data_IF_641068585440
#
_entry.id   IF_641068585440
#
_cell.length_a   1.000
_cell.length_b   1.000
_cell.length_c   1.000
_cell.angle_alpha   90.00
_cell.angle_beta   90.00
_cell.angle_gamma   90.00
#
_symmetry.space_group_name_H-M   'P 1'
#
loop_
_entity.id
_entity.type
_entity.pdbx_description
1 polymer ?
#
# COMPACT_ATOMS: atom_id res chain seq x y z
N UNK A 1 -9.07 -19.32 3.83
CA UNK A 1 -8.99 -18.38 3.10
C UNK A 1 -9.61 -16.92 3.61
N UNK A 2 -8.75 -16.24 4.28
CA UNK A 2 -9.02 -14.96 4.46
C UNK A 2 -10.23 -14.07 3.87
N UNK A 3 -10.95 -13.51 3.92
CA UNK A 3 -12.13 -12.30 3.19
C UNK A 3 -11.32 -11.31 3.28
N UNK A 4 -11.00 -11.16 2.71
CA UNK A 4 -10.93 -8.91 2.44
C UNK A 4 -12.22 -8.42 2.52
N UNK A 5 -12.10 -7.62 2.70
CA UNK A 5 -13.14 -6.49 2.58
C UNK A 5 -12.61 -5.13 2.35
N UNK A 6 -13.46 -4.39 0.98
CA UNK A 6 -12.83 -2.86 0.68
C UNK A 6 -13.41 -1.96 1.70
N UNK A 7 -12.14 -1.21 2.11
CA UNK A 7 -12.75 0.16 2.85
C UNK A 7 -11.87 1.17 1.89
N UNK A 8 -13.03 1.98 1.58
CA UNK A 8 -13.70 2.94 1.04
C UNK A 8 -12.78 4.01 1.94
N UNK A 9 -11.33 4.70 1.63
CA UNK A 9 -11.35 6.23 2.39
C UNK A 9 -11.80 6.73 2.44
N UNK A 10 -12.28 8.33 2.76
CA UNK A 10 -12.13 9.61 2.20
C UNK A 10 -11.99 9.80 0.80
N UNK A 11 -12.10 10.90 0.07
CA UNK A 11 -11.83 11.36 -1.41
C UNK A 11 -10.02 11.87 -0.61
N UNK A 12 -8.81 11.15 -1.02
CA UNK A 12 -7.80 11.44 -0.99
C UNK A 12 -6.64 12.03 -1.84
N UNK A 13 -5.96 13.26 -1.79
CA UNK A 13 -5.18 13.14 -2.74
C UNK A 13 -4.22 12.16 -2.40
N UNK A 14 -3.06 12.21 -3.57
CA UNK A 14 -1.69 11.17 -3.44
C UNK A 14 -1.04 10.93 -2.65
N UNK A 15 -0.48 12.49 -2.16
CA UNK A 15 -0.03 12.95 -0.81
C UNK A 15 -0.15 12.64 0.60
N UNK A 16 -1.83 12.52 0.42
CA UNK A 16 -2.57 11.98 1.73
C UNK A 16 -2.42 10.78 1.95
N UNK A 17 -2.40 9.65 0.84
CA UNK A 17 -2.29 8.46 0.54
C UNK A 17 -0.50 7.60 0.92
N UNK A 18 0.15 8.60 0.84
CA UNK A 18 1.56 8.32 1.42
C UNK A 18 1.46 8.91 2.86
N UNK A 19 1.06 9.74 3.23
CA UNK A 19 0.89 9.91 4.90
C UNK A 19 0.21 8.49 5.31
N UNK A 20 -1.01 8.52 5.17
CA UNK A 20 -1.31 7.32 5.32
C UNK A 20 -0.79 5.64 5.47
N UNK A 21 -0.19 5.63 4.47
CA UNK A 21 0.90 4.54 4.38
C UNK A 21 1.80 4.30 5.63
N UNK A 22 2.40 5.50 5.45
CA UNK A 22 3.22 5.79 6.86
C UNK A 22 3.02 5.90 7.83
N UNK A 23 1.92 6.24 8.14
CA UNK A 23 0.76 5.93 9.38
C UNK A 23 0.18 4.52 9.41
N UNK A 24 -0.04 3.88 8.93
CA UNK A 24 -0.11 2.45 9.05
C UNK A 24 1.41 2.02 9.34
N UNK A 25 2.26 2.13 8.35
CA UNK A 25 3.39 1.42 8.59
C UNK A 25 4.14 1.16 10.11
N UNK A 26 3.91 2.63 10.97
CA UNK A 26 4.31 2.93 11.91
C UNK A 26 3.37 3.07 13.34
N UNK A 27 2.43 2.19 12.41
CA UNK A 27 1.29 1.71 13.98
C UNK A 27 2.08 0.14 14.92
N UNK A 28 1.59 0.37 16.16
CA UNK A 28 2.00 -0.22 16.92
C UNK A 28 1.40 -1.86 16.78
N UNK A 29 0.48 -1.80 16.27
CA UNK A 29 -0.29 -3.18 16.19
C UNK A 29 0.39 -4.21 14.91
N UNK A 30 1.07 -3.20 14.04
CA UNK A 30 1.64 -3.99 13.07
C UNK A 30 2.84 -5.25 13.41
N UNK A 31 2.67 -6.19 13.01
CA UNK A 31 3.27 -7.68 13.30
C UNK A 31 4.42 -7.71 12.39
N UNK A 32 4.25 -7.50 11.07
CA UNK A 32 4.96 -7.88 10.03
C UNK A 32 4.58 -7.34 8.75
N UNK A 33 5.54 -7.10 7.81
CA UNK A 33 5.89 -5.91 6.43
C UNK A 33 5.90 -7.02 5.34
N UNK A 34 4.70 -6.97 4.25
CA UNK A 34 4.67 -7.34 3.35
C UNK A 34 4.78 -6.26 1.74
N UNK A 35 6.11 -5.77 1.54
CA UNK A 35 6.03 -4.57 0.62
C UNK A 35 6.93 -5.46 -0.20
N UNK A 36 6.50 -5.64 -1.94
CA UNK A 36 7.43 -5.93 -2.73
C UNK A 36 7.18 -4.30 -3.85
N UNK A 37 8.04 -4.30 -4.36
CA UNK A 37 8.86 -3.27 -5.29
C UNK A 37 9.05 -3.52 -6.22
N UNK A 38 8.72 -3.72 -7.46
CA UNK A 38 9.12 -3.46 -8.97
C UNK A 38 10.56 -3.03 -8.97
N UNK A 39 11.45 -3.44 -9.83
CA UNK A 39 12.83 -2.31 -10.08
C UNK A 39 12.60 -1.44 -10.80
N UNK A 40 11.27 -1.65 -11.89
CA UNK A 40 11.03 -0.15 -12.94
C UNK A 40 10.86 1.17 -11.84
N UNK A 41 10.04 0.91 -11.23
CA UNK A 41 9.37 1.52 -10.15
C UNK A 41 11.15 1.98 -9.26
N UNK A 42 11.77 1.39 -8.84
CA UNK A 42 13.22 2.02 -8.33
C UNK A 42 14.21 2.17 -8.91
N UNK A 43 14.00 2.15 -10.06
CA UNK A 43 15.04 2.69 -11.46
C UNK A 43 14.68 4.27 -11.73
N UNK A 44 13.12 4.59 -11.91
CA UNK A 44 12.62 5.69 -12.28
C UNK A 44 13.15 6.63 -11.09
N UNK A 45 12.93 5.94 -9.63
CA UNK A 45 12.90 7.13 -8.80
C UNK A 45 14.63 7.83 -8.69
N UNK A 46 14.89 8.78 -8.15
CA UNK A 46 16.28 9.38 -7.49
C UNK A 46 16.91 8.76 -6.69
N UNK A 47 18.29 8.17 -6.87
CA UNK A 47 19.42 7.72 -5.44
C UNK A 47 19.35 8.58 -4.39
N UNK A 48 18.13 8.72 -3.53
CA UNK A 48 18.08 9.68 -2.03
C UNK A 48 17.84 8.86 -1.59
N UNK A 49 18.22 8.98 -0.15
CA UNK A 49 17.86 8.30 1.13
C UNK A 49 16.18 8.18 1.04
N UNK A 50 15.74 7.55 1.52
CA UNK A 50 16.42 5.89 2.09
C UNK A 50 16.29 4.93 0.66
N UNK A 51 16.23 5.36 -1.03
CA UNK A 51 16.10 4.37 -1.93
C UNK A 51 17.97 4.32 -2.51
N UNK A 52 18.85 4.74 -1.95
CA UNK A 52 20.16 4.78 -2.30
C UNK A 52 20.37 3.12 -2.90
N UNK A 53 20.10 2.03 -2.25
CA UNK A 53 20.21 1.03 -2.06
C UNK A 53 19.46 0.31 -3.63
N UNK A 54 18.10 0.61 -2.90
CA UNK A 54 16.94 0.41 -3.89
C UNK A 54 17.18 0.76 -5.31
N UNK A 55 17.85 1.90 -5.52
CA UNK A 55 17.82 2.22 -7.22
C UNK A 55 18.99 1.65 -7.34
N UNK A 56 20.17 1.70 -6.72
CA UNK A 56 21.20 0.48 -7.44
C UNK A 56 21.08 -0.95 -7.83
N UNK A 57 20.27 -1.45 -6.93
CA UNK A 57 20.00 -2.86 -7.05
C UNK A 57 19.02 -3.18 -7.96
N UNK A 58 17.70 -2.13 -8.44
CA UNK A 58 16.96 -2.31 -9.72
C UNK A 58 17.80 -1.74 -10.99
N UNK A 59 18.90 -0.88 -10.95
CA UNK A 59 19.55 -0.82 -12.38
C UNK A 59 20.65 -1.73 -12.75
N UNK A 60 21.15 -2.68 -11.72
CA UNK A 60 21.98 -3.63 -11.69
C UNK A 60 20.85 -4.53 -12.20
N UNK A 61 19.97 -4.91 -11.75
CA UNK A 61 18.57 -5.91 -11.72
C UNK A 61 18.35 -5.89 -13.49
N UNK A 62 17.66 -4.62 -13.68
CA UNK A 62 17.66 -4.20 -15.17
C UNK A 62 18.18 -4.23 -15.98
N UNK A 63 19.91 -4.14 -15.69
CA UNK A 63 21.28 -3.72 -16.56
C UNK A 63 21.64 -5.73 -17.24
N UNK A 64 21.11 -6.75 -16.27
CA UNK A 64 21.76 -7.95 -16.48
C UNK A 64 20.50 -8.16 -17.83
N UNK A 65 21.79 -9.23 -18.65
CA UNK A 65 21.29 -9.82 -20.02
C UNK A 65 20.14 -10.62 -19.84
N UNK A 66 20.15 -11.32 -18.59
CA UNK A 66 19.80 -12.44 -18.58
C UNK A 66 18.26 -12.79 -18.06
N UNK A 67 17.85 -11.25 -17.58
CA UNK A 67 16.60 -10.93 -17.45
C UNK A 67 15.64 -10.56 -18.00
N UNK A 68 14.04 -11.42 -18.38
CA UNK A 68 13.57 -11.10 -18.85
C UNK A 68 12.53 -9.95 -18.59
N UNK A 69 12.78 -8.51 -18.87
CA UNK A 69 12.27 -7.67 -18.17
C UNK A 69 10.78 -7.32 -18.30
N UNK A 70 10.02 -8.02 -19.14
CA UNK A 70 9.08 -8.24 -19.46
C UNK A 70 8.35 -9.48 -18.68
N UNK A 71 8.76 -10.21 -18.01
CA UNK A 71 8.29 -12.02 -17.36
C UNK A 71 7.56 -11.19 -16.17
N UNK A 72 7.34 -12.76 -15.31
CA UNK A 72 7.12 -12.73 -13.58
C UNK A 72 8.08 -13.30 -13.02
N UNK A 73 9.43 -12.68 -13.63
CA UNK A 73 10.65 -13.06 -12.89
C UNK A 73 10.84 -12.45 -10.90
N UNK A 74 10.54 -13.49 -10.55
CA UNK A 74 11.27 -12.83 -8.95
C UNK A 74 12.44 -12.09 -8.87
N UNK A 75 13.55 -11.88 -9.96
CA UNK A 75 14.56 -11.31 -9.31
C UNK A 75 14.26 -9.58 -9.67
N UNK A 76 12.91 -9.40 -10.25
CA UNK A 76 12.32 -7.97 -10.62
C UNK A 76 11.67 -7.51 -9.62
N UNK A 77 11.27 -8.00 -8.18
CA UNK A 77 10.64 -7.10 -7.51
C UNK A 77 11.73 -7.42 -6.19
N UNK A 78 11.56 -6.31 -5.09
CA UNK A 78 12.02 -6.59 -3.99
C UNK A 78 11.42 -6.09 -2.83
N UNK A 79 11.92 -6.92 -1.82
CA UNK A 79 11.13 -6.17 -0.28
C UNK A 79 11.77 -5.53 0.09
N UNK A 80 11.14 -4.11 0.55
CA UNK A 80 11.27 -2.50 0.65
C UNK A 80 10.73 -2.30 2.17
N UNK A 81 11.59 -1.20 2.96
CA UNK A 81 10.76 -0.99 4.27
C UNK A 81 9.96 -0.17 4.04
N UNK A 82 9.11 0.26 4.65
CA UNK A 82 7.93 1.26 5.17
C UNK A 82 8.63 2.74 4.61
N UNK A 83 9.87 2.90 5.10
CA UNK A 83 10.30 4.36 4.10
C UNK A 83 10.57 4.02 2.94
N UNK A 84 11.12 3.25 2.64
CA UNK A 84 11.89 2.93 1.29
C UNK A 84 10.34 3.09 0.36
N UNK A 85 8.92 2.26 0.99
CA UNK A 85 8.06 2.43 0.36
C UNK A 85 7.40 3.48 -0.16
N UNK A 86 7.39 4.13 1.17
CA UNK A 86 6.96 5.70 1.05
C UNK A 86 7.67 6.37 0.52
N UNK A 87 8.88 6.86 0.43
CA UNK A 87 9.84 7.27 -0.61
C UNK A 87 9.19 6.74 -1.98
N UNK A 88 9.40 5.57 -2.31
CA UNK A 88 8.89 5.05 -3.84
C UNK A 88 7.71 5.87 -4.49
N UNK A 89 6.42 5.97 -3.29
CA UNK A 89 5.26 6.50 -3.79
C UNK A 89 5.49 7.77 -4.21
N UNK A 90 5.92 8.35 -2.83
CA UNK A 90 6.16 9.87 -2.88
C UNK A 90 6.55 10.52 -4.22
N UNK A 91 7.51 10.23 -4.91
CA UNK A 91 8.17 9.95 -6.27
C UNK A 91 7.02 10.40 -7.85
N UNK A 92 6.16 9.52 -7.51
CA UNK A 92 4.43 9.57 -8.06
C UNK A 92 3.66 10.31 -8.01
N UNK A 93 3.47 10.50 -6.44
CA UNK A 93 2.73 10.99 -5.94
C UNK A 93 2.34 12.40 -5.23
N UNK A 94 4.20 12.77 -4.82
CA UNK A 94 3.78 14.43 -4.35
C UNK A 94 3.54 15.10 -5.82
N UNK A 95 3.60 16.87 -5.21
CA UNK A 95 2.76 17.77 -5.83
C UNK A 95 3.81 18.17 -6.87
N UNK A 96 4.99 17.99 -6.90
CA UNK A 96 5.74 18.21 -7.67
C UNK A 96 6.13 16.52 -8.88
N UNK A 97 5.60 15.83 -8.51
CA UNK A 97 5.32 14.29 -9.72
C UNK A 97 4.70 14.93 -10.48
N UNK A 98 3.29 14.93 -9.93
CA UNK A 98 2.18 15.40 -10.28
C UNK A 98 1.80 16.33 -11.43
N UNK A 99 2.70 17.56 -10.78
CA UNK A 99 3.17 18.76 -11.06
C UNK A 99 3.99 18.60 -13.23
N UNK A 100 4.69 17.28 -12.88
CA UNK A 100 5.95 17.34 -14.35
C UNK A 100 6.85 17.93 -13.85
N UNK A 101 7.62 18.17 -12.41
CA UNK A 101 8.81 18.57 -11.73
C UNK A 101 9.96 17.77 -12.29
N UNK A 102 9.41 16.27 -11.19
CA UNK A 102 10.10 15.15 -11.23
C UNK A 102 10.48 14.50 -12.15
N UNK A 103 11.21 13.72 -12.50
CA UNK A 103 11.78 12.98 -13.72
C UNK A 103 11.14 11.55 -13.60
N UNK A 104 10.79 11.03 -12.19
CA UNK A 104 10.18 9.50 -12.00
C UNK A 104 8.89 9.24 -13.01
N UNK A 105 7.62 10.13 -13.10
CA UNK A 105 7.46 9.26 -13.82
C UNK A 105 7.04 9.28 -15.39
N UNK A 106 8.21 9.99 -16.15
CA UNK A 106 8.84 9.65 -17.40
C UNK A 106 9.54 8.75 -17.70
N UNK A 107 10.85 8.62 -16.39
CA UNK A 107 11.48 7.33 -16.54
C UNK A 107 10.69 5.74 -16.09
N UNK A 108 9.65 6.37 -15.56
CA UNK A 108 9.11 4.85 -15.62
C UNK A 108 8.06 4.31 -16.98
N UNK A 109 7.55 5.10 -17.22
CA UNK A 109 6.96 5.49 -18.76
C UNK A 109 7.95 5.27 -19.99
N UNK A 110 8.86 5.54 -19.35
CA UNK A 110 9.70 4.98 -20.75
C UNK A 110 10.07 3.83 -20.51
N UNK A 111 10.45 3.02 -19.21
CA UNK A 111 10.88 1.87 -18.90
C UNK A 111 9.50 0.61 -19.33
N UNK A 112 8.38 1.14 -18.80
CA UNK A 112 6.95 0.25 -19.37
C UNK A 112 7.06 0.25 -20.85
N UNK A 113 6.89 1.63 -21.79
CA UNK A 113 7.58 1.61 -22.83
C UNK A 113 8.17 0.59 -23.82
N UNK A 114 8.85 0.28 -23.30
CA UNK A 114 10.45 -0.75 -23.57
C UNK A 114 9.23 -2.11 -23.67
N UNK A 115 8.98 -2.45 -22.85
CA UNK A 115 8.19 -3.59 -22.84
C UNK A 115 6.63 -3.74 -23.43
N UNK A 116 6.30 -2.73 -23.92
CA UNK A 116 5.23 -2.37 -24.78
C UNK A 116 3.79 -2.01 -23.91
N UNK A 117 4.37 -1.49 -22.55
CA UNK A 117 3.19 -1.57 -21.43
C UNK A 117 2.68 0.06 -21.36
N UNK A 118 1.41 0.61 -21.96
CA UNK A 118 1.03 1.94 -21.65
C UNK A 118 -0.57 1.97 -20.77
N UNK A 119 -0.23 3.12 -20.01
CA UNK A 119 -1.70 3.33 -19.28
C UNK A 119 -3.11 3.38 -20.14
N UNK A 120 -3.76 2.84 -20.09
CA UNK A 120 -4.78 2.73 -21.03
C UNK A 120 -6.39 3.96 -20.88
N UNK A 121 -5.85 4.04 -19.01
CA UNK A 121 -7.29 4.71 -18.81
C UNK A 121 -8.20 3.84 -17.91
N UNK A 122 -7.92 2.93 -17.73
CA UNK A 122 -8.86 2.27 -17.06
C UNK A 122 -8.60 2.96 -15.40
N UNK A 123 -9.95 1.94 -14.46
CA UNK A 123 -10.05 2.88 -13.37
C UNK A 123 -9.34 1.83 -12.38
N UNK A 124 -8.70 2.95 -11.81
CA UNK A 124 -7.66 2.48 -10.59
C UNK A 124 -8.30 1.80 -9.43
N UNK A 125 -7.77 1.35 -8.76
CA UNK A 125 -7.86 0.27 -7.72
C UNK A 125 -8.96 -0.74 -7.76
N UNK A 126 -9.34 -1.06 -8.83
CA UNK A 126 -10.15 -1.89 -9.49
C UNK A 126 -9.92 -3.68 -9.04
N UNK A 127 -10.51 -4.22 -7.79
CA UNK A 127 -10.39 -5.48 -7.64
C UNK A 127 -10.35 -6.17 -8.40
N UNK A 128 -11.38 -6.10 -8.96
CA UNK A 128 -11.69 -7.19 -10.51
C UNK A 128 -10.90 -7.22 -11.50
N UNK A 129 -9.53 -6.39 -11.65
CA UNK A 129 -8.48 -5.97 -12.74
C UNK A 129 -7.10 -6.59 -12.11
N UNK A 130 -7.18 -6.79 -10.63
CA UNK A 130 -5.46 -7.07 -9.87
C UNK A 130 -4.99 -8.85 -10.25
N UNK A 131 -6.23 -9.20 -10.55
CA UNK A 131 -5.98 -10.56 -11.01
C UNK A 131 -5.11 -11.02 -12.27
N UNK A 132 -5.40 -9.68 -13.48
CA UNK A 132 -4.83 -9.84 -14.40
C UNK A 132 -3.77 -8.76 -14.74
N UNK A 133 -3.40 -7.93 -13.55
CA UNK A 133 -2.44 -6.68 -13.41
C UNK A 133 -1.07 -7.28 -14.04
N UNK A 134 -0.41 -6.68 -14.82
CA UNK A 134 0.80 -6.89 -15.32
C UNK A 134 1.77 -5.94 -16.19
N UNK A 135 2.90 -5.48 -15.74
CA UNK A 135 3.44 -5.65 -13.97
C UNK A 135 2.49 -5.18 -13.02
N UNK A 136 2.80 -6.07 -11.94
CA UNK A 136 2.88 -5.50 -10.66
C UNK A 136 3.58 -4.93 -9.99
N UNK A 137 3.36 -3.14 -9.99
CA UNK A 137 4.76 -2.67 -9.55
C UNK A 137 4.83 -2.48 -8.43
N UNK A 138 3.92 -2.16 -7.28
CA UNK A 138 3.72 -2.10 -6.30
C UNK A 138 2.79 -2.94 -5.64
N UNK A 139 2.79 -3.83 -4.62
CA UNK A 139 2.51 -5.25 -3.48
C UNK A 139 3.03 -4.61 -2.46
N UNK A 140 2.00 -4.59 -1.61
CA UNK A 140 2.06 -3.80 -0.39
C UNK A 140 1.18 -3.80 0.92
N UNK A 141 1.53 -4.79 2.16
CA UNK A 141 0.05 -4.99 3.02
C UNK A 141 1.51 -5.27 4.89
N UNK A 142 0.81 -5.45 5.57
CA UNK A 142 0.91 -5.50 6.67
C UNK A 142 0.10 -6.60 7.44
N UNK A 143 1.08 -7.24 8.09
CA UNK A 143 0.20 -8.16 9.05
C UNK A 143 0.40 -7.52 10.25
N UNK A 144 -0.72 -7.61 11.11
CA UNK A 144 -1.22 -7.06 12.23
C UNK A 144 -1.53 -7.83 13.49
N UNK A 145 -1.42 -7.75 14.47
CA UNK A 145 -1.26 -8.43 15.61
C UNK A 145 -3.18 -8.55 16.59
N UNK A 146 -3.18 -10.01 16.17
CA UNK A 146 -4.63 -10.19 16.80
C UNK A 146 -4.79 -10.16 18.41
N UNK A 147 -6.37 -9.75 18.37
CA UNK A 147 -6.74 -9.53 19.58
C UNK A 147 -6.37 -10.21 20.89
N UNK A 148 -6.38 -11.97 20.55
CA UNK A 148 -5.55 -12.42 21.79
C UNK A 148 -3.83 -11.94 21.86
N UNK A 149 -3.37 -11.28 20.84
CA UNK A 149 -1.50 -11.27 21.02
C UNK A 149 -1.53 -9.78 21.62
N UNK A 150 -2.78 -9.04 21.61
CA UNK A 150 -2.73 -7.70 22.50
C UNK A 150 -2.58 -7.75 23.75
N UNK A 151 -1.39 -6.87 24.18
CA UNK A 151 -0.51 -6.66 25.22
C UNK A 151 -1.98 -5.37 26.09
N UNK A 152 -2.64 -5.85 27.08
CA UNK A 152 -3.49 -4.71 27.35
C UNK A 152 -3.88 -3.59 28.01
N UNK A 153 -2.22 -3.49 28.53
CA UNK A 153 -1.74 -2.12 29.23
C UNK A 153 -1.06 -1.03 28.00
N UNK A 154 -0.35 -2.10 26.65
CA UNK A 154 -0.05 -0.97 25.46
C UNK A 154 -0.76 -1.14 24.39
N UNK A 155 -2.03 -1.86 24.39
CA UNK A 155 -3.02 -1.86 23.77
C UNK A 155 -4.46 -1.02 24.02
N UNK A 156 -4.17 -0.29 25.28
CA UNK A 156 -5.74 -0.49 26.38
C UNK A 156 -6.38 0.50 25.02
N UNK A 157 -6.39 1.08 24.42
CA UNK A 157 -7.69 2.39 23.24
C UNK A 157 -8.13 1.25 22.42
N UNK A 158 -7.67 -0.05 21.90
CA UNK A 158 -8.54 -0.90 21.51
C UNK A 158 -8.99 -1.72 22.00
N UNK A 159 -8.55 -2.26 22.99
CA UNK A 159 -9.02 -3.29 23.87
C UNK A 159 -10.26 -2.56 24.73
N UNK A 160 -10.38 -1.17 25.07
CA UNK A 160 -11.56 -0.17 25.43
C UNK A 160 -12.39 -0.59 24.52
N UNK A 161 -12.14 -0.26 23.17
CA UNK A 161 -13.16 -0.03 21.59
C UNK A 161 -14.12 -0.86 21.52
N UNK A 162 -13.90 -2.99 22.37
CA UNK A 162 -14.69 -3.36 22.06
C UNK A 162 -15.72 -3.49 23.26
N UNK A 163 -16.89 -3.82 22.74
CA UNK A 163 -17.72 -4.12 24.01
C UNK A 163 -17.30 -5.73 25.10
N UNK A 164 -17.51 -5.79 26.33
CA UNK A 164 -16.90 -7.21 26.88
C UNK A 164 -17.43 -7.83 26.23
N UNK A 165 -18.72 -8.52 25.59
CA UNK A 165 -19.13 -9.63 25.04
C UNK A 165 -18.66 -9.74 23.53
N UNK A 166 -18.00 -8.97 23.10
CA UNK A 166 -17.73 -8.62 21.24
C UNK A 166 -16.36 -9.01 21.76
N UNK A 167 -15.90 -8.48 22.74
CA UNK A 167 -14.31 -8.71 22.56
C UNK A 167 -13.82 -10.35 22.99
N UNK A 168 -14.66 -10.36 24.05
CA UNK A 168 -14.31 -12.37 24.59
C UNK A 168 -15.33 -13.01 23.01
N UNK A 169 -16.17 -12.80 22.42
CA UNK A 169 -16.40 -13.86 21.39
C UNK A 169 -15.06 -13.53 19.69
N UNK A 170 -14.80 -12.39 19.73
CA UNK A 170 -13.40 -12.48 18.42
C UNK A 170 -12.63 -13.32 19.11
N UNK A 171 -12.01 -13.39 20.37
CA UNK A 171 -10.99 -13.68 21.07
C UNK A 171 -11.41 -15.76 21.10
N UNK A 172 -12.57 -15.79 21.19
CA UNK A 172 -13.19 -17.38 20.83
C UNK A 172 -13.09 -17.46 19.38
N UNK A 173 -13.44 -17.14 18.89
CA UNK A 173 -13.10 -17.37 17.28
C UNK A 173 -11.81 -17.35 16.73
N UNK A 174 -11.19 -16.17 16.88
CA UNK A 174 -9.53 -16.38 16.67
C UNK A 174 -9.13 -17.70 16.99
N UNK A 175 -9.16 -18.44 18.70
CA UNK A 175 -8.79 -19.27 18.40
C UNK A 175 -9.69 -20.66 18.22
N UNK A 176 -10.60 -20.54 17.68
CA UNK A 176 -11.12 -21.56 17.28
C UNK A 176 -11.38 -21.81 15.74
N UNK A 177 -10.52 -20.71 15.05
CA UNK A 177 -10.14 -20.58 13.75
C UNK A 177 -9.20 -22.05 13.44
N UNK A 178 -9.21 -22.79 12.46
CA UNK A 178 -8.06 -24.21 11.26
C UNK A 178 -8.84 -23.39 10.59
N UNK A 179 -7.74 -23.09 9.26
CA UNK A 179 -6.31 -22.36 9.43
C UNK A 179 -6.56 -21.25 10.57
N UNK A 180 -5.09 -21.05 11.56
CA UNK A 180 -5.30 -19.22 12.14
C UNK A 180 -5.71 -18.01 11.40
N UNK A 181 -7.10 -17.44 11.54
CA UNK A 181 -6.73 -16.14 10.91
C UNK A 181 -5.94 -15.17 10.87
N UNK A 182 -5.78 -14.72 9.89
CA UNK A 182 -4.44 -13.52 10.12
C UNK A 182 -5.58 -12.20 9.18
N UNK A 183 -4.73 -11.66 10.67
CA UNK A 183 -5.19 -10.07 10.21
C UNK A 183 -4.30 -9.36 9.25
N UNK A 184 -4.60 -8.84 8.27
CA UNK A 184 -4.14 -8.38 7.06
C UNK A 184 -4.72 -7.29 6.72
N UNK A 185 -4.00 -5.74 6.36
CA UNK A 185 -4.39 -4.53 5.86
C UNK A 185 -3.15 -4.52 4.41
N UNK A 186 -4.20 -4.52 3.46
CA UNK A 186 -3.34 -4.37 1.77
C UNK A 186 -3.52 -3.12 1.30
N UNK A 187 -2.51 -2.84 0.41
CA UNK A 187 -2.71 -2.02 -0.68
C UNK A 187 -3.50 -2.56 -1.74
N UNK A 188 -3.62 -1.57 -2.53
CA UNK A 188 -4.46 -2.36 -3.73
C UNK A 188 -3.36 -2.74 -5.05
N UNK A 189 -2.64 -3.32 -5.60
CA UNK A 189 -2.09 -3.50 -6.67
C UNK A 189 -1.87 -2.28 -7.03
N UNK A 190 -0.48 -1.97 -7.39
CA UNK A 190 -0.50 -0.53 -8.06
C UNK A 190 0.71 -1.08 -9.42
N UNK A 191 -0.33 -0.45 -10.23
CA UNK A 191 0.06 -0.67 -11.55
C UNK A 191 0.34 0.19 -12.61
N UNK A 192 0.36 0.81 -13.76
CA UNK A 192 0.90 1.87 -14.68
C UNK A 192 0.06 2.53 -14.61
N UNK A 193 -1.20 2.38 -14.61
CA UNK A 193 -2.45 3.35 -13.89
C UNK A 193 -2.18 4.14 -12.85
N UNK A 194 -1.92 3.76 -11.96
CA UNK A 194 -2.31 4.03 -10.43
C UNK A 194 -0.82 5.07 -10.19
N UNK A 195 0.20 4.46 -10.78
CA UNK A 195 1.05 5.12 -10.53
C UNK A 195 1.85 6.34 -11.61
N UNK A 196 1.32 6.54 -12.98
CA UNK A 196 1.58 7.04 -14.11
C UNK A 196 0.33 8.64 -13.98
N UNK A 197 -0.76 7.72 -13.93
CA UNK A 197 -2.34 8.88 -14.13
C UNK A 197 -3.17 8.75 -12.71
N UNK A 198 -2.85 8.94 -11.67
CA UNK A 198 -3.29 8.87 -10.83
C UNK A 198 -4.63 9.62 -10.49
N UNK A 199 -4.25 11.05 -11.05
CA UNK A 199 -4.90 12.43 -10.67
C UNK A 199 -5.93 12.93 -11.19
N UNK A 200 -7.28 13.33 -11.10
CA UNK A 200 -8.38 14.10 -12.10
C UNK A 200 -7.71 15.22 -12.54
N UNK A 201 -8.64 16.03 -12.76
CA UNK A 201 -8.54 17.92 -13.36
C UNK A 201 -8.60 18.55 -11.51
N UNK A 202 -8.64 18.43 -10.06
CA UNK A 202 -8.48 18.73 -9.05
C UNK A 202 -7.53 18.00 -8.24
N UNK A 203 -6.69 17.11 -8.80
CA UNK A 203 -5.22 16.81 -8.30
C UNK A 203 -5.47 15.47 -6.97
N UNK A 204 -6.63 15.10 -7.29
CA UNK A 204 -7.40 13.62 -6.07
C UNK A 204 -7.10 12.93 -6.92
N UNK A 205 -6.71 11.42 -6.43
CA UNK A 205 -7.36 10.30 -7.25
C UNK A 205 -8.88 10.15 -8.07
N UNK A 206 -8.52 10.06 -9.21
CA UNK A 206 -9.91 10.06 -10.15
C UNK A 206 -10.89 8.92 -9.83
N UNK A 207 -10.03 7.72 -8.78
CA UNK A 207 -11.40 7.09 -8.46
C UNK A 207 -11.06 6.68 -7.21
N UNK A 208 -12.09 6.63 -6.15
CA UNK A 208 -12.04 6.40 -4.61
C UNK A 208 -10.69 5.42 -4.65
N UNK A 209 -9.66 5.75 -3.30
CA UNK A 209 -8.84 4.52 -2.72
C UNK A 209 -9.32 3.88 -1.75
N UNK A 210 -9.02 2.59 -2.20
CA UNK A 210 -9.14 1.73 -1.44
C UNK A 210 -8.42 0.94 -0.66
N UNK A 211 -8.34 0.41 0.75
CA UNK A 211 -7.47 -0.85 1.20
C UNK A 211 -8.49 -1.57 1.54
N UNK A 212 -7.75 -2.71 1.14
CA UNK A 212 -8.36 -4.50 1.25
C UNK A 212 -7.87 -4.75 3.14
N UNK A 213 -8.85 -5.20 3.75
CA UNK A 213 -9.35 -5.28 5.23
C UNK A 213 -9.45 -6.64 5.96
N UNK A 214 -8.49 -7.38 6.70
CA UNK A 214 -9.67 -8.94 7.70
C UNK A 214 -9.72 -8.37 8.69
N UNK A 215 -9.73 -7.11 9.06
CA UNK A 215 -9.81 -6.85 10.79
C UNK A 215 -11.25 -7.26 10.97
N UNK A 216 -11.91 -7.38 12.29
CA UNK A 216 -12.99 -7.12 12.93
C UNK A 216 -13.38 -5.47 12.67
N UNK A 217 -14.95 -5.25 12.41
CA UNK A 217 -15.16 -3.91 12.31
C UNK A 217 -14.76 -2.95 13.61
N UNK A 218 -14.97 -3.43 14.65
CA UNK A 218 -14.70 -2.52 15.36
C UNK A 218 -13.09 -2.58 15.48
N UNK A 219 -12.05 -3.12 15.42
CA UNK A 219 -10.60 -3.15 14.93
C UNK A 219 -10.47 -1.91 13.87
N UNK A 220 -11.08 -2.40 12.76
CA UNK A 220 -10.46 -1.83 11.43
C UNK A 220 -11.05 -0.06 11.72
N UNK A 221 -11.89 0.10 12.27
CA UNK A 221 -12.57 1.79 12.85
C UNK A 221 -11.65 2.08 13.74
N UNK A 222 -11.21 1.24 14.92
CA UNK A 222 -10.25 2.01 15.70
C UNK A 222 -8.94 2.33 15.47
N UNK A 223 -8.42 1.44 14.12
CA UNK A 223 -7.43 1.89 13.38
C UNK A 223 -7.31 2.69 12.76
N UNK A 224 -8.34 3.15 11.56
CA UNK A 224 -8.39 3.70 10.96
C UNK A 224 -8.52 5.25 11.15
N UNK A 225 -9.67 5.30 12.32
CA UNK A 225 -9.45 6.30 13.09
C UNK A 225 -8.26 7.05 13.68
N UNK A 226 -7.50 5.86 14.29
CA UNK A 226 -6.15 6.48 14.49
C UNK A 226 -4.93 6.55 13.46
N UNK A 227 -5.06 6.23 12.10
CA UNK A 227 -4.08 6.00 11.13
C UNK A 227 -4.24 7.57 10.51
N UNK A 228 -5.95 7.81 9.78
CA UNK A 228 -6.51 8.87 9.45
C UNK A 228 -5.84 10.33 9.88
N UNK A 229 -5.86 10.46 11.70
CA UNK A 229 -5.75 11.25 12.58
C UNK A 229 -4.26 11.38 12.36
N UNK A 230 -3.39 10.31 12.49
CA UNK A 230 -1.88 10.46 12.35
C UNK A 230 -1.57 11.09 11.05
N UNK A 231 -2.04 10.57 9.89
CA UNK A 231 -1.89 10.86 8.84
C UNK A 231 -2.36 12.51 8.25
N UNK A 232 -3.07 13.43 9.26
CA UNK A 232 -3.63 14.56 9.19
C UNK A 232 -4.65 14.72 8.05
N UNK A 233 -5.27 13.77 7.71
CA UNK A 233 -6.55 13.47 7.03
C UNK A 233 -7.64 14.21 7.40
N UNK A 234 -8.02 15.10 7.00
CA UNK A 234 -9.20 16.00 7.96
C UNK A 234 -10.80 15.22 7.14
N UNK A 235 -10.89 14.47 7.52
CA UNK A 235 -11.91 13.89 6.95
C UNK A 235 -13.59 15.28 7.35
N UNK A 236 -13.33 16.35 5.63
CA UNK A 236 -14.80 16.64 6.09
C UNK A 236 -15.86 15.71 5.65
N UNK A 237 -16.11 14.67 7.29
CA UNK A 237 -17.61 14.28 6.79
C UNK A 237 -17.08 12.74 6.64
N UNK A 238 -16.64 12.30 7.71
CA UNK A 238 -16.54 10.66 8.72
C UNK A 238 -17.24 11.22 9.71
N UNK A 239 -18.51 10.24 9.97
CA UNK A 239 -19.43 10.48 11.36
C UNK A 239 -18.94 10.35 12.50
#
# INVERSE_FOLDING_TARGET
MTRLVALDLPPLSPEAAVRVVRALGGNRYVKERHHLVHAFVLAACDPVEPLVEACAWARAVLGDPTIERDSKDPRLVREVTDKELCAALAAFWDEDALAGRTKAPGKLAALLGSIGIEPTGAPLFDESAEDDMYPVLVDAGWSLLQIRELDPERHKGLVESYERIELESEIFEENAAIPPREYVIELPLLGAEELLRPVDAWGDFRDPWVVWSSLPGAYDDYLFRGVLKAAKVTADGLP
#
